data_IF_732532801569
#
_entry.id   IF_732532801569
#
_cell.length_a   1.000
_cell.length_b   1.000
_cell.length_c   1.000
_cell.angle_alpha   90.00
_cell.angle_beta   90.00
_cell.angle_gamma   90.00
#
_symmetry.space_group_name_H-M   'P 1'
#
loop_
_entity.id
_entity.type
_entity.pdbx_description
1 polymer ?
#
# COMPACT_ATOMS: atom_id res chain seq x y z
N UNK A 1 10.68 -6.69 13.91
CA UNK A 1 10.97 -7.47 12.41
C UNK A 1 10.14 -7.12 11.81
N UNK A 2 10.04 -7.27 10.66
CA UNK A 2 9.04 -6.95 9.55
C UNK A 2 8.41 -8.62 9.37
N UNK A 3 7.14 -8.80 9.44
CA UNK A 3 7.14 -9.96 8.99
C UNK A 3 5.77 -9.53 8.27
N UNK A 4 5.46 -8.00 8.03
CA UNK A 4 4.07 -8.40 7.17
C UNK A 4 4.81 -7.42 6.14
N UNK A 5 4.80 -8.35 5.07
CA UNK A 5 5.17 -7.30 4.27
C UNK A 5 4.88 -7.68 2.63
N UNK A 6 4.68 -6.40 1.53
CA UNK A 6 4.07 -7.00 0.38
C UNK A 6 4.85 -6.11 -0.49
N UNK A 7 5.64 -6.79 -1.84
CA UNK A 7 6.04 -6.12 -2.67
C UNK A 7 5.27 -6.11 -4.00
N UNK A 8 5.18 -5.19 -4.47
CA UNK A 8 4.47 -4.83 -5.68
C UNK A 8 4.79 -4.17 -6.93
N UNK A 9 4.58 -4.85 -8.14
CA UNK A 9 5.53 -4.56 -9.14
C UNK A 9 5.19 -4.28 -10.57
N UNK A 10 5.05 -3.89 -11.42
CA UNK A 10 4.63 -3.63 -12.73
C UNK A 10 3.63 -2.85 -12.98
N UNK A 11 2.79 -2.88 -13.69
CA UNK A 11 0.97 -2.22 -13.50
C UNK A 11 0.41 -2.58 -12.76
N UNK A 12 0.17 -1.65 -11.97
CA UNK A 12 -1.30 -2.14 -10.99
C UNK A 12 -2.53 -1.62 -11.91
N UNK A 13 -3.49 -2.56 -12.86
CA UNK A 13 -4.54 -2.16 -12.89
C UNK A 13 -6.08 -3.35 -12.15
N UNK A 14 -6.75 -2.69 -13.05
CA UNK A 14 -8.04 -3.83 -13.06
C UNK A 14 -7.73 -4.64 -13.44
N UNK A 15 -6.81 -5.64 -14.10
CA UNK A 15 -6.49 -7.32 -13.85
C UNK A 15 -6.14 -7.62 -12.75
N UNK A 16 -5.27 -6.93 -12.08
CA UNK A 16 -4.62 -7.73 -11.08
C UNK A 16 -4.68 -6.98 -9.75
N UNK A 17 -5.29 -5.68 -9.96
CA UNK A 17 -5.87 -5.18 -8.36
C UNK A 17 -6.59 -6.01 -7.31
N UNK A 18 -7.45 -6.69 -7.81
CA UNK A 18 -8.18 -8.04 -7.02
C UNK A 18 -6.81 -8.73 -6.69
N UNK A 19 -6.01 -9.27 -7.22
CA UNK A 19 -5.45 -9.89 -6.65
C UNK A 19 -4.59 -9.57 -5.90
N UNK A 20 -4.00 -8.50 -5.93
CA UNK A 20 -2.79 -8.05 -4.50
C UNK A 20 -4.04 -7.34 -3.63
N UNK A 21 -4.85 -7.26 -4.02
CA UNK A 21 -6.00 -6.98 -2.60
C UNK A 21 -6.21 -8.63 -1.40
N UNK A 22 -6.57 -9.53 -2.44
CA UNK A 22 -6.88 -10.81 -1.78
C UNK A 22 -5.24 -11.16 -0.83
N UNK A 23 -4.17 -10.85 -1.75
CA UNK A 23 -2.98 -11.36 -1.23
C UNK A 23 -2.62 -10.55 -0.04
N UNK A 24 -2.73 -8.94 0.01
CA UNK A 24 -2.57 -8.12 1.39
C UNK A 24 -3.73 -9.05 2.15
N UNK A 25 -4.84 -9.33 2.44
CA UNK A 25 -5.93 -9.91 2.86
C UNK A 25 -5.25 -11.16 3.90
N UNK A 26 -4.77 -11.88 3.08
CA UNK A 26 -4.16 -12.65 3.70
C UNK A 26 -2.55 -12.98 4.50
N UNK A 27 -1.89 -11.71 4.15
CA UNK A 27 -1.01 -11.46 4.71
C UNK A 27 -1.41 -10.77 5.82
N UNK A 28 -2.28 -9.87 6.04
CA UNK A 28 -2.86 -9.29 7.00
C UNK A 28 -3.59 -10.54 7.94
N UNK A 29 -4.14 -11.60 7.43
CA UNK A 29 -4.66 -12.58 8.38
C UNK A 29 -3.85 -13.27 8.88
N UNK A 30 -2.32 -13.49 8.33
CA UNK A 30 -1.36 -14.24 9.11
C UNK A 30 -1.03 -13.08 10.16
N UNK A 31 -0.85 -11.97 10.00
CA UNK A 31 0.29 -11.00 10.62
C UNK A 31 -1.21 -10.19 11.96
N UNK A 32 -1.71 -9.97 11.97
CA UNK A 32 -2.43 -9.53 12.64
C UNK A 32 -2.87 -9.82 14.43
N UNK A 33 -1.95 -11.26 14.23
CA UNK A 33 -2.40 -11.58 15.59
C UNK A 33 -1.10 -10.94 16.50
N UNK A 34 -0.37 -10.61 16.01
CA UNK A 34 0.59 -10.06 16.54
C UNK A 34 0.50 -8.62 17.38
N UNK A 35 1.06 -7.87 18.35
CA UNK A 35 0.76 -6.45 18.74
C UNK A 35 1.83 -5.89 17.95
N UNK A 36 1.85 -4.23 17.84
CA UNK A 36 2.20 -4.08 17.09
C UNK A 36 2.65 -4.19 15.48
N UNK A 37 1.88 -4.82 14.95
CA UNK A 37 1.80 -4.78 13.59
C UNK A 37 1.25 -4.21 12.59
N UNK A 38 2.39 -4.09 12.01
CA UNK A 38 2.50 -3.00 10.78
C UNK A 38 2.60 -3.65 8.85
N UNK A 39 1.73 -3.47 8.04
CA UNK A 39 1.66 -3.80 6.61
C UNK A 39 2.70 -3.10 5.90
N UNK A 40 3.39 -3.39 5.81
CA UNK A 40 4.26 -2.18 4.90
C UNK A 40 4.46 -2.89 3.10
N UNK A 41 3.91 -1.81 2.67
CA UNK A 41 4.01 -2.40 0.83
C UNK A 41 4.95 -1.18 0.52
N UNK A 42 5.74 -2.03 -0.21
CA UNK A 42 7.01 -1.84 -1.19
C UNK A 42 6.77 -1.75 -2.41
N UNK A 43 6.51 -0.43 -3.06
CA UNK A 43 5.78 0.35 -4.45
C UNK A 43 7.34 0.44 -5.22
N UNK A 44 8.50 0.11 -5.07
CA UNK A 44 9.79 0.01 -5.91
C UNK A 44 9.43 -0.63 -7.12
N UNK A 45 8.88 -1.33 -7.41
CA UNK A 45 8.79 -2.11 -9.35
C UNK A 45 7.67 -1.31 -9.61
N UNK A 46 7.02 -0.83 -8.87
CA UNK A 46 5.58 -0.40 -9.71
C UNK A 46 5.58 0.84 -10.64
N UNK A 47 5.71 0.29 -12.01
CA UNK A 47 5.71 1.47 -13.31
C UNK A 47 4.44 2.05 -13.32
N UNK A 48 3.27 1.60 -12.91
CA UNK A 48 1.77 2.13 -13.37
C UNK A 48 0.90 1.79 -12.32
N UNK A 49 0.04 2.52 -12.07
CA UNK A 49 -1.38 2.51 -11.30
C UNK A 49 -2.31 3.50 -11.39
N UNK A 50 -3.30 2.18 -11.90
CA UNK A 50 -4.79 2.95 -12.26
C UNK A 50 -5.45 3.72 -11.22
N UNK A 51 -6.78 4.04 -11.33
CA UNK A 51 -7.56 4.16 -10.43
C UNK A 51 -8.19 2.88 -9.55
N UNK A 52 -8.28 1.94 -10.46
CA UNK A 52 -8.25 0.40 -9.94
C UNK A 52 -7.15 -0.34 -9.19
N UNK A 53 -6.04 0.50 -9.04
CA UNK A 53 -4.74 0.29 -8.69
C UNK A 53 -4.96 1.32 -6.46
N UNK A 54 -5.49 2.45 -7.20
CA UNK A 54 -5.41 3.22 -6.16
C UNK A 54 -6.74 2.65 -5.11
N UNK A 55 -7.39 2.39 -5.90
CA UNK A 55 -8.81 2.01 -4.67
C UNK A 55 -8.29 0.61 -4.28
N UNK A 56 -8.03 -0.27 -4.52
CA UNK A 56 -6.99 -1.16 -4.22
C UNK A 56 -6.48 -1.34 -2.79
N UNK A 57 -5.50 0.36 -2.93
CA UNK A 57 -4.85 0.63 -1.91
C UNK A 57 -5.50 1.47 -0.53
N UNK A 58 -6.70 1.71 -1.06
CA UNK A 58 -7.89 2.43 0.12
C UNK A 58 -8.22 1.04 0.89
N UNK A 59 -8.71 0.17 -0.21
CA UNK A 59 -9.25 -1.37 0.58
C UNK A 59 -8.14 -1.88 1.46
N UNK A 60 -6.98 -2.03 1.11
CA UNK A 60 -6.43 -2.40 1.55
C UNK A 60 -5.59 -2.07 3.09
N UNK A 61 -6.25 -0.72 3.06
CA UNK A 61 -5.44 0.24 4.04
C UNK A 61 -7.26 -0.37 5.51
N UNK A 62 -8.16 -0.18 4.51
CA UNK A 62 -9.23 -0.49 5.57
C UNK A 62 -9.32 -1.57 6.34
N UNK A 63 -8.84 -2.68 5.77
CA UNK A 63 -8.55 -3.99 5.58
C UNK A 63 -7.49 -4.10 7.28
N UNK A 64 -6.78 -3.26 7.18
CA UNK A 64 -5.16 -3.23 8.01
C UNK A 64 -6.11 -2.41 9.17
N UNK A 65 -6.70 -1.33 9.21
CA UNK A 65 -7.37 -0.72 9.49
C UNK A 65 -7.92 -1.79 10.94
N UNK A 66 -9.27 -2.11 10.51
CA UNK A 66 -9.85 -3.31 10.85
C UNK A 66 -9.35 -4.37 11.83
N UNK A 67 -8.27 -4.70 11.21
CA UNK A 67 -7.22 -5.63 11.86
C UNK A 67 -6.44 -4.59 13.04
N UNK A 68 -6.82 -3.55 12.84
CA UNK A 68 -5.39 -3.12 14.52
C UNK A 68 -4.32 -2.80 13.62
N UNK A 69 -3.73 -2.93 12.70
CA UNK A 69 -2.26 -2.90 11.86
C UNK A 69 -2.70 -1.67 10.97
N UNK A 70 -1.48 -0.82 11.16
CA UNK A 70 -1.04 0.55 10.37
C UNK A 70 -0.68 -0.13 9.00
N UNK A 71 -0.56 0.46 7.88
CA UNK A 71 -0.39 0.46 6.76
C UNK A 71 0.49 1.47 6.60
N UNK A 72 1.80 1.29 5.77
CA UNK A 72 2.61 2.22 5.65
C UNK A 72 2.84 1.79 4.11
N UNK A 73 3.48 2.84 3.83
CA UNK A 73 4.03 2.86 1.85
C UNK A 73 5.21 3.27 1.90
N UNK A 74 6.27 2.34 1.60
CA UNK A 74 7.35 2.63 1.27
C UNK A 74 8.31 2.72 -0.14
N UNK A 75 9.16 3.38 -0.27
CA UNK A 75 10.03 3.72 -1.60
C UNK A 75 8.76 3.94 -2.91
N UNK A 76 8.21 4.56 -3.00
CA UNK A 76 7.14 5.01 -3.66
C UNK A 76 7.97 5.81 -4.75
N UNK A 77 7.78 5.19 -6.22
CA UNK A 77 7.89 6.05 -7.33
C UNK A 77 7.14 6.96 -7.59
N UNK A 78 7.94 8.15 -7.82
CA UNK A 78 7.81 9.32 -7.60
C UNK A 78 6.08 9.65 -9.06
N UNK A 79 5.74 8.89 -9.76
CA UNK A 79 4.79 9.00 -10.37
C UNK A 79 3.47 8.67 -9.52
N UNK A 80 3.59 7.12 -8.71
CA UNK A 80 2.58 7.06 -7.66
C UNK A 80 2.52 7.95 -6.97
N UNK A 81 4.05 9.03 -6.39
CA UNK A 81 3.34 9.91 -5.16
C UNK A 81 2.64 10.64 -5.66
N UNK A 82 3.17 11.38 -6.97
CA UNK A 82 1.99 12.31 -7.59
C UNK A 82 0.69 12.04 -7.48
N UNK A 83 0.32 10.64 -8.09
CA UNK A 83 -0.93 10.28 -8.07
C UNK A 83 -1.95 10.31 -6.74
N UNK A 84 -1.02 10.00 -5.55
CA UNK A 84 -1.65 9.98 -4.16
C UNK A 84 -1.61 11.58 -3.83
N UNK A 85 -0.63 12.32 -4.21
CA UNK A 85 -1.04 13.46 -3.41
C UNK A 85 -2.26 14.44 -4.31
N UNK A 86 -1.97 13.96 -5.66
CA UNK A 86 -3.34 14.39 -6.46
C UNK A 86 -4.56 14.33 -5.90
N UNK A 87 -4.64 12.75 -5.26
CA UNK A 87 -6.13 12.18 -5.10
C UNK A 87 -6.23 12.65 -3.55
N UNK A 88 -5.67 13.35 -3.01
CA UNK A 88 -5.53 13.62 -1.50
C UNK A 88 -5.22 12.22 -0.86
N UNK A 89 -4.99 11.41 -1.54
CA UNK A 89 -4.49 10.03 -0.24
C UNK A 89 -3.65 9.89 0.51
N UNK A 90 -2.36 10.58 0.27
CA UNK A 90 -1.70 10.84 0.31
C UNK A 90 -1.37 10.65 2.44
N UNK A 91 -2.05 11.34 2.84
CA UNK A 91 -2.23 11.53 4.25
C UNK A 91 -2.83 9.96 4.45
N UNK A 92 -4.02 9.94 4.27
CA UNK A 92 -4.58 8.42 4.86
C UNK A 92 -3.62 7.42 4.48
N UNK A 93 -2.28 7.00 4.16
CA UNK A 93 -1.76 6.29 3.90
C UNK A 93 -0.20 6.28 4.82
N UNK A 94 -0.33 7.39 5.87
CA UNK A 94 0.91 7.22 6.08
C UNK A 94 2.30 7.36 5.48
N UNK A 95 2.89 8.04 4.37
CA UNK A 95 3.51 7.96 2.89
C UNK A 95 4.31 8.43 3.87
N UNK A 96 5.56 6.81 4.34
CA UNK A 96 6.57 7.85 4.88
C UNK A 96 7.71 8.59 4.42
N UNK A 97 7.61 8.34 2.98
CA UNK A 97 8.78 8.99 2.03
C UNK A 97 8.19 9.93 1.28
N UNK A 98 6.92 10.22 1.49
CA UNK A 98 6.18 10.57 0.55
C UNK A 98 7.32 12.41 0.50
N UNK A 99 7.86 12.78 1.94
CA UNK A 99 8.24 13.96 1.64
C UNK A 99 9.61 14.08 0.99
N UNK A 100 10.45 13.20 0.84
CA UNK A 100 11.40 13.31 0.17
C UNK A 100 11.24 13.22 -1.61
N UNK A 101 10.34 12.32 -1.80
CA UNK A 101 10.05 12.02 -2.86
C UNK A 101 9.37 13.61 -3.53
N UNK A 102 8.77 14.16 -2.73
CA UNK A 102 8.16 15.61 -3.02
C UNK A 102 9.36 16.94 -3.41
N UNK A 103 9.64 16.59 -2.99
CA UNK A 103 11.90 17.51 -2.48
C UNK A 103 12.19 17.46 -4.41
#
# INVERSE_FOLDING_TARGET
>A
MERCHLTMAGEIDMANAEDYLALARAIIAGCHAEADTCLTIDLSGVTFMSSSGLNMLVEVRRAATDAGMELRLVRIPERVSQLLEITALADHFGVANAGPVLA
#
